data_IF_632471785912
#
_entry.id   IF_632471785912
#
_cell.length_a   1.000
_cell.length_b   1.000
_cell.length_c   1.000
_cell.angle_alpha   90.00
_cell.angle_beta   90.00
_cell.angle_gamma   90.00
#
_symmetry.space_group_name_H-M   'P 1'
#
loop_
_entity.id
_entity.type
_entity.pdbx_description
1 polymer ?
#
# COMPACT_ATOMS: atom_id res chain seq x y z
N UNK A 1 -3.10 -26.33 20.25
CA UNK A 1 -2.72 -24.93 19.44
C UNK A 1 -2.91 -24.75 17.72
N UNK A 2 -3.79 -24.71 16.69
CA UNK A 2 -3.81 -24.73 15.59
C UNK A 2 -2.23 -24.34 15.04
N UNK A 3 -1.68 -25.37 13.95
CA UNK A 3 -0.17 -24.61 13.84
C UNK A 3 -0.78 -23.59 12.86
N UNK A 4 0.42 -22.52 12.65
CA UNK A 4 0.25 -21.62 11.87
C UNK A 4 1.02 -22.28 10.49
N UNK A 5 0.03 -22.09 9.32
CA UNK A 5 0.35 -22.57 7.84
C UNK A 5 2.26 -22.45 7.56
N UNK A 6 3.33 -23.25 7.05
CA UNK A 6 4.38 -22.39 6.29
C UNK A 6 4.30 -21.61 5.55
N UNK A 7 3.75 -21.07 4.75
CA UNK A 7 4.03 -20.50 4.25
C UNK A 7 3.24 -19.26 4.11
N UNK A 8 2.64 -18.79 5.44
CA UNK A 8 1.82 -18.23 5.86
C UNK A 8 2.71 -16.95 6.59
N UNK A 9 2.24 -15.68 6.16
CA UNK A 9 3.23 -14.58 7.67
C UNK A 9 1.71 -14.48 8.71
N UNK A 10 2.93 -14.91 9.52
CA UNK A 10 2.12 -14.84 11.07
C UNK A 10 1.94 -13.50 11.51
N UNK A 11 0.57 -13.15 12.40
CA UNK A 11 -0.02 -11.43 12.38
C UNK A 11 -0.17 -11.66 13.87
N UNK A 12 0.36 -11.24 14.49
CA UNK A 12 -0.54 -10.57 16.05
C UNK A 12 0.15 -12.55 16.86
N UNK A 13 -0.56 -12.17 17.86
CA UNK A 13 -0.29 -13.64 19.01
C UNK A 13 -0.49 -14.81 18.16
N UNK A 14 -1.95 -14.99 17.68
CA UNK A 14 -2.07 -16.53 16.62
C UNK A 14 -2.79 -16.16 15.43
N UNK A 15 -2.59 -14.97 14.81
CA UNK A 15 -3.59 -14.77 13.54
C UNK A 15 -2.32 -14.86 12.66
N UNK A 16 -3.02 -14.95 11.16
CA UNK A 16 -1.93 -14.98 9.94
C UNK A 16 -2.77 -14.60 8.58
N UNK A 17 -1.86 -14.14 7.74
CA UNK A 17 -2.32 -13.84 6.48
C UNK A 17 -1.60 -14.73 5.60
N UNK A 18 -2.37 -15.91 4.97
CA UNK A 18 -2.11 -16.83 4.06
C UNK A 18 -2.31 -16.64 2.83
N UNK A 19 -1.30 -15.83 1.57
CA UNK A 19 -1.77 -16.05 -0.03
C UNK A 19 -1.99 -17.46 -0.26
N UNK A 20 -3.34 -17.34 -0.85
CA UNK A 20 -3.74 -18.97 -1.41
C UNK A 20 -3.73 -19.11 -2.66
N UNK A 21 -3.74 -18.30 -3.52
CA UNK A 21 -3.94 -18.02 -4.55
C UNK A 21 -3.60 -16.81 -5.22
N UNK A 22 -3.14 -16.45 -6.14
CA UNK A 22 -3.12 -15.12 -7.12
C UNK A 22 -2.92 -15.41 -8.78
N UNK A 23 -3.88 -14.81 -9.80
CA UNK A 23 -3.96 -14.75 -10.79
C UNK A 23 -3.34 -13.64 -11.64
N UNK A 24 -2.63 -13.79 -12.46
CA UNK A 24 -2.11 -12.75 -13.68
C UNK A 24 -0.61 -11.87 -12.19
N UNK A 25 -0.44 -10.69 -12.65
CA UNK A 25 0.83 -9.88 -12.51
C UNK A 25 0.91 -8.73 -13.03
N UNK A 26 1.91 -8.08 -13.14
CA UNK A 26 2.14 -6.95 -13.86
C UNK A 26 1.91 -7.55 -15.45
N UNK A 27 2.33 -8.25 -15.75
CA UNK A 27 1.74 -8.50 -17.24
C UNK A 27 0.62 -9.07 -17.80
N UNK A 28 0.34 -8.82 -16.50
CA UNK A 28 -1.86 -9.20 -16.64
C UNK A 28 -2.23 -7.51 -16.86
N UNK A 29 -1.74 -6.55 -15.91
CA UNK A 29 -1.94 -5.40 -16.40
C UNK A 29 -1.91 -4.55 -17.90
N UNK A 30 -0.80 -5.38 -18.09
CA UNK A 30 0.10 -4.84 -19.45
C UNK A 30 -0.41 -5.07 -20.56
N UNK A 31 -0.78 -6.36 -21.11
CA UNK A 31 -1.67 -7.56 -21.57
C UNK A 31 -2.91 -6.66 -21.45
N UNK A 32 -3.94 -6.53 -20.64
CA UNK A 32 -5.16 -6.06 -20.39
C UNK A 32 -4.68 -4.38 -20.80
N UNK A 33 -3.83 -3.07 -20.65
CA UNK A 33 -4.05 -2.53 -21.29
C UNK A 33 -4.04 -1.80 -22.79
N UNK A 34 -3.16 -2.82 -23.69
CA UNK A 34 -2.54 -3.17 -24.58
C UNK A 34 -3.52 -3.75 -25.53
N UNK A 35 -4.74 -4.33 -25.07
CA UNK A 35 -6.13 -4.90 -25.75
C UNK A 35 -6.16 -3.68 -26.56
N UNK A 36 -6.50 -2.45 -25.36
CA UNK A 36 -6.73 -1.53 -26.20
C UNK A 36 -5.76 -0.71 -27.50
N UNK A 37 -4.71 -0.96 -27.35
CA UNK A 37 -3.65 -0.45 -28.65
C UNK A 37 -3.25 -1.29 -29.58
N UNK A 38 -3.73 -2.84 -29.50
CA UNK A 38 -3.35 -3.39 -30.65
C UNK A 38 -1.65 -4.44 -30.44
N UNK A 39 -1.39 -5.71 -31.44
CA UNK A 39 -0.37 -6.27 -30.74
C UNK A 39 0.44 -5.75 -31.28
N UNK A 40 1.89 -5.27 -30.16
CA UNK A 40 3.09 -4.85 -30.58
C UNK A 40 4.14 -5.75 -29.81
N UNK A 41 5.18 -5.77 -30.44
CA UNK A 41 6.53 -6.88 -29.34
C UNK A 41 6.83 -5.64 -28.76
N UNK A 42 6.91 -6.03 -27.20
CA UNK A 42 6.91 -5.52 -26.01
C UNK A 42 8.59 -5.51 -25.63
N UNK A 43 9.60 -4.57 -25.41
CA UNK A 43 10.33 -4.69 -24.03
C UNK A 43 10.25 -4.45 -22.78
N UNK A 44 10.88 -5.64 -21.39
CA UNK A 44 10.04 -5.33 -19.68
C UNK A 44 10.27 -3.57 -19.36
N UNK A 45 11.59 -3.22 -20.40
CA UNK A 45 11.11 -1.55 -20.10
C UNK A 45 10.08 -0.71 -20.45
N UNK A 46 9.53 -1.12 -21.61
CA UNK A 46 8.15 -0.30 -21.60
C UNK A 46 7.16 -0.66 -21.29
N UNK A 47 7.38 -2.38 -20.10
CA UNK A 47 6.27 -2.60 -19.80
C UNK A 47 5.68 -1.97 -17.92
N UNK A 48 7.00 -1.36 -17.72
CA UNK A 48 7.72 -0.64 -16.57
C UNK A 48 6.69 0.50 -16.83
N UNK A 49 7.38 1.22 -17.83
CA UNK A 49 6.98 2.81 -17.97
C UNK A 49 5.02 2.33 -18.14
N UNK A 50 4.38 1.57 -18.76
CA UNK A 50 3.25 1.38 -18.80
C UNK A 50 2.58 1.87 -18.05
N UNK A 51 3.03 0.13 -16.85
CA UNK A 51 2.17 0.66 -15.18
C UNK A 51 2.43 2.00 -14.63
N UNK A 52 3.32 2.42 -14.56
CA UNK A 52 3.85 3.46 -13.89
C UNK A 52 2.99 4.60 -14.43
N UNK A 53 3.13 4.62 -15.94
CA UNK A 53 1.71 5.82 -16.36
C UNK A 53 0.62 5.41 -16.03
N UNK A 54 -0.12 4.38 -16.28
CA UNK A 54 -1.86 3.82 -15.56
C UNK A 54 -1.65 4.16 -14.52
N UNK A 55 -1.42 4.03 -13.49
CA UNK A 55 -1.30 4.20 -11.93
C UNK A 55 -0.76 5.83 -11.98
N UNK A 56 -0.26 7.01 -12.63
CA UNK A 56 0.15 8.05 -12.37
C UNK A 56 -1.10 8.83 -13.00
N UNK A 57 -2.01 8.11 -13.54
CA UNK A 57 -3.12 8.49 -14.52
C UNK A 57 -4.42 7.69 -13.85
N UNK A 58 -4.33 7.15 -12.84
CA UNK A 58 -5.70 6.57 -12.18
C UNK A 58 -6.26 5.76 -12.94
N UNK A 59 -5.81 5.07 -14.67
CA UNK A 59 -6.46 4.20 -15.09
C UNK A 59 -6.18 2.44 -14.36
N UNK A 60 -7.27 2.89 -13.92
CA UNK A 60 -7.67 1.56 -12.52
C UNK A 60 -7.73 0.39 -12.92
N UNK A 61 -8.96 0.26 -14.59
CA UNK A 61 -9.32 -1.41 -14.94
C UNK A 61 -8.41 -2.10 -15.56
N UNK A 62 -7.31 -2.12 -15.84
CA UNK A 62 -5.74 -3.32 -16.25
C UNK A 62 -5.44 -3.68 -14.94
N UNK A 63 -5.78 -3.04 -13.69
CA UNK A 63 -4.96 -3.33 -12.07
C UNK A 63 -5.66 -4.11 -11.74
N UNK A 64 -7.79 -4.21 -12.35
CA UNK A 64 -8.63 -5.26 -11.62
C UNK A 64 -8.19 -6.52 -12.38
N UNK A 65 -7.33 -6.99 -13.55
CA UNK A 65 -7.25 -7.96 -14.19
C UNK A 65 -6.40 -9.06 -13.17
N UNK A 66 -5.81 -7.97 -12.13
CA UNK A 66 -4.75 -8.95 -11.53
C UNK A 66 -5.92 -9.10 -10.01
N UNK A 67 -5.47 -10.60 -9.34
CA UNK A 67 -6.77 -11.22 -8.22
C UNK A 67 -5.55 -12.15 -7.10
N UNK A 68 -6.03 -11.52 -6.41
CA UNK A 68 -5.66 -12.48 -4.73
C UNK A 68 -7.08 -12.83 -3.97
N UNK A 69 -6.49 -13.94 -3.88
CA UNK A 69 -7.41 -15.16 -2.70
C UNK A 69 -6.36 -15.03 -1.16
N UNK A 70 -6.98 -14.92 -0.12
CA UNK A 70 -6.11 -14.87 1.18
C UNK A 70 -6.71 -15.62 2.06
N UNK A 71 -6.41 -16.42 2.87
CA UNK A 71 -6.91 -17.58 3.86
C UNK A 71 -6.12 -16.38 5.05
N UNK A 72 -7.30 -16.35 6.10
CA UNK A 72 -6.78 -14.79 6.99
C UNK A 72 -7.43 -15.28 8.32
N UNK A 73 -6.35 -15.64 9.18
CA UNK A 73 -7.10 -15.99 10.77
C UNK A 73 -7.03 -14.71 11.07
N UNK A 74 -7.89 -13.77 12.50
CA UNK A 74 -8.35 -12.58 12.72
C UNK A 74 -9.01 -11.95 14.02
N UNK A 75 -9.10 -11.68 14.65
CA UNK A 75 -10.00 -11.54 15.85
C UNK A 75 -11.39 -10.56 15.17
N UNK A 76 -12.08 -10.88 15.92
CA UNK A 76 -13.54 -10.30 15.19
C UNK A 76 -13.51 -8.79 14.91
N UNK A 77 -12.92 -8.28 16.19
CA UNK A 77 -12.97 -6.70 15.89
C UNK A 77 -12.44 -5.70 14.91
N UNK A 78 -10.50 -6.96 14.16
CA UNK A 78 -10.22 -6.51 13.09
C UNK A 78 -10.94 -7.00 11.83
N UNK A 79 -11.38 -8.60 11.98
CA UNK A 79 -12.64 -8.67 10.66
C UNK A 79 -13.90 -7.40 10.74
N UNK A 80 -14.26 -6.58 11.65
CA UNK A 80 -15.05 -5.70 11.33
C UNK A 80 -14.68 -4.93 10.57
N UNK A 81 -14.00 -3.90 10.92
CA UNK A 81 -12.92 -3.07 10.49
C UNK A 81 -12.55 -3.36 8.97
N UNK A 82 -12.26 -4.94 8.54
CA UNK A 82 -12.00 -5.16 7.18
C UNK A 82 -12.72 -5.28 6.49
N UNK A 83 -14.46 -6.01 6.40
CA UNK A 83 -15.36 -6.19 5.80
C UNK A 83 -16.12 -4.90 5.76
N UNK A 84 -15.88 -3.98 5.69
CA UNK A 84 -15.92 -2.68 5.37
C UNK A 84 -15.84 -2.12 3.76
N UNK A 85 -14.61 -3.19 3.50
CA UNK A 85 -14.33 -3.29 2.13
C UNK A 85 -14.69 -3.75 1.26
N UNK A 86 -15.79 -3.25 0.66
CA UNK A 86 -17.00 -4.00 -0.02
C UNK A 86 -17.19 -4.85 -1.17
N UNK A 87 -15.88 -4.04 -2.19
CA UNK A 87 -15.08 -4.74 -3.34
C UNK A 87 -15.08 -6.28 -3.07
N UNK A 88 -14.12 -7.05 -1.80
CA UNK A 88 -13.76 -8.22 -1.95
C UNK A 88 -14.93 -9.07 -1.68
N UNK A 89 -14.89 -10.44 -1.96
CA UNK A 89 -15.58 -11.53 -2.02
C UNK A 89 -14.99 -12.02 -0.69
N UNK A 90 -15.96 -12.34 0.42
CA UNK A 90 -15.62 -12.84 1.64
C UNK A 90 -16.25 -14.40 2.13
N UNK A 91 -15.95 -15.11 2.80
CA UNK A 91 -16.50 -16.67 2.90
C UNK A 91 -15.33 -16.94 4.35
N UNK A 92 -16.41 -16.73 5.73
CA UNK A 92 -16.24 -16.64 7.30
C UNK A 92 -16.62 -17.87 7.68
N UNK A 93 -15.87 -18.17 8.54
CA UNK A 93 -16.23 -19.63 9.79
C UNK A 93 -17.26 -19.03 9.98
N UNK A 94 -18.13 -19.66 10.09
CA UNK A 94 -19.58 -19.45 11.08
C UNK A 94 -20.00 -20.22 12.29
N UNK A 95 -19.35 -19.79 13.50
CA UNK A 95 -20.14 -20.17 14.80
C UNK A 95 -22.14 -20.48 14.84
N UNK A 96 -22.17 -20.23 13.61
CA UNK A 96 -23.78 -20.77 13.70
C UNK A 96 -23.69 -22.33 13.54
N UNK A 97 -22.63 -22.97 12.55
CA UNK A 97 -22.46 -24.11 11.88
C UNK A 97 -21.86 -24.82 13.11
N UNK A 98 -20.54 -24.01 13.42
CA UNK A 98 -19.06 -25.29 14.02
C UNK A 98 -19.28 -24.20 15.47
N UNK A 99 -18.53 -24.98 16.52
CA UNK A 99 -18.15 -24.37 17.84
C UNK A 99 -16.59 -23.36 17.72
N UNK A 100 -17.28 -22.70 18.79
CA UNK A 100 -15.73 -21.62 19.02
C UNK A 100 -14.35 -22.44 19.82
N UNK A 101 -12.96 -22.19 18.62
CA UNK A 101 -12.17 -22.41 19.07
C UNK A 101 -11.72 -21.54 20.25
N UNK A 102 -10.81 -22.31 21.11
CA UNK A 102 -10.31 -21.03 22.67
C UNK A 102 -9.08 -20.64 22.23
N UNK A 103 -9.66 -19.52 20.80
CA UNK A 103 -8.22 -18.45 20.47
C UNK A 103 -8.58 -17.30 20.61
N UNK A 104 -8.02 -16.90 21.66
CA UNK A 104 -8.26 -14.98 21.85
C UNK A 104 -7.03 -14.17 21.61
N UNK A 105 -7.09 -12.94 21.26
CA UNK A 105 -5.72 -12.29 20.81
C UNK A 105 -5.56 -11.56 22.55
N UNK A 106 -4.64 -11.83 22.31
CA UNK A 106 -3.92 -11.11 23.27
C UNK A 106 -2.82 -9.95 22.89
N UNK A 107 -3.21 -8.73 23.77
CA UNK A 107 -1.91 -7.87 23.11
C UNK A 107 -0.74 -7.86 23.96
N UNK A 108 0.47 -7.96 22.62
CA UNK A 108 1.49 -7.48 23.46
C UNK A 108 2.04 -6.37 24.31
N UNK A 109 2.64 -6.56 25.15
CA UNK A 109 2.85 -5.08 26.38
C UNK A 109 3.18 -4.07 25.74
N UNK A 110 4.14 -4.25 24.82
CA UNK A 110 4.55 -3.04 24.09
C UNK A 110 3.56 -2.26 23.32
N UNK A 111 2.49 -2.74 22.95
CA UNK A 111 1.24 -2.40 22.00
C UNK A 111 0.16 -2.04 23.22
N UNK A 112 0.32 -1.80 24.45
CA UNK A 112 -0.20 -1.14 25.14
C UNK A 112 0.20 0.18 25.79
N UNK A 113 -0.78 1.04 25.12
CA UNK A 113 -0.40 2.49 25.29
C UNK A 113 -1.51 3.28 25.59
N UNK A 114 -1.36 4.06 25.92
CA UNK A 114 -2.71 5.73 26.49
C UNK A 114 -3.03 5.89 24.83
N UNK A 115 -4.56 6.34 25.34
CA UNK A 115 -5.01 6.67 23.99
C UNK A 115 -4.30 8.04 23.46
N UNK A 116 -4.45 7.90 21.83
CA UNK A 116 -3.33 9.44 21.45
C UNK A 116 -4.14 10.86 21.21
N UNK A 117 -4.02 11.46 21.72
CA UNK A 117 -4.85 13.24 21.31
C UNK A 117 -4.74 13.78 20.09
N UNK A 118 -4.00 12.97 19.41
CA UNK A 118 -3.72 13.55 18.06
C UNK A 118 -4.47 12.87 17.16
N UNK A 119 -4.47 11.34 17.02
CA UNK A 119 -5.43 10.09 16.61
C UNK A 119 -6.16 9.54 17.59
N UNK A 120 -7.63 9.97 17.03
CA UNK A 120 -8.69 9.37 18.19
C UNK A 120 -8.65 8.03 17.42
N UNK A 121 -7.92 7.27 16.89
CA UNK A 121 -8.40 5.95 16.20
C UNK A 121 -6.88 5.24 16.52
N UNK A 122 -6.13 6.06 16.81
CA UNK A 122 -4.43 5.50 17.50
C UNK A 122 -4.28 5.58 19.40
N UNK A 123 -3.07 4.74 19.25
CA UNK A 123 -2.39 5.02 20.62
C UNK A 123 -0.90 5.42 20.65
N UNK A 124 -0.36 6.71 21.75
CA UNK A 124 0.44 7.15 22.01
C UNK A 124 0.55 7.01 23.56
N UNK A 125 2.12 7.05 23.62
CA UNK A 125 2.73 7.69 24.93
C UNK A 125 2.73 6.07 25.98
N UNK A 126 3.39 6.22 27.31
CA UNK A 126 3.66 5.18 27.74
C UNK A 126 2.46 4.31 29.00
N UNK A 127 2.48 3.45 28.83
CA UNK A 127 1.75 2.77 30.36
C UNK A 127 2.67 2.04 31.08
N UNK A 128 2.06 2.59 32.53
CA UNK A 128 3.12 1.92 33.41
C UNK A 128 2.77 0.53 33.60
N UNK A 129 4.33 -0.14 34.07
CA UNK A 129 3.75 -1.76 33.88
C UNK A 129 2.87 -2.62 34.51
N UNK A 130 2.40 -2.01 36.09
CA UNK A 130 1.44 -2.40 36.84
C UNK A 130 0.06 -2.28 36.02
N UNK A 131 -0.21 -1.20 35.09
CA UNK A 131 -1.38 -0.78 34.15
C UNK A 131 -1.42 -1.92 33.08
N UNK A 132 -0.39 -2.15 32.46
CA UNK A 132 -0.24 -3.04 31.78
C UNK A 132 -0.52 -4.62 31.84
N UNK A 133 -0.15 -4.78 33.20
CA UNK A 133 -0.18 -6.17 33.80
C UNK A 133 -1.53 -6.58 33.84
N UNK A 134 -2.24 -5.43 34.85
CA UNK A 134 -3.47 -5.23 35.08
C UNK A 134 -4.68 -5.25 33.16
N UNK A 135 -4.11 -4.56 32.56
CA UNK A 135 -4.51 -5.04 31.17
C UNK A 135 -4.85 -6.44 30.33
N UNK A 136 -3.82 -7.31 30.93
CA UNK A 136 -3.11 -8.21 30.06
C UNK A 136 -4.38 -9.33 31.23
N UNK A 137 -4.20 -9.41 32.32
CA UNK A 137 -5.13 -10.15 33.26
C UNK A 137 -6.35 -9.76 32.88
N UNK A 138 -6.24 -8.50 32.57
CA UNK A 138 -8.53 -8.45 32.57
C UNK A 138 -8.58 -9.33 31.26
N UNK A 139 -7.59 -9.29 30.25
CA UNK A 139 -7.96 -9.98 28.84
C UNK A 139 -7.97 -11.30 29.38
N UNK A 140 -7.44 -11.92 29.97
CA UNK A 140 -6.98 -13.11 30.08
C UNK A 140 -8.37 -13.59 31.09
N UNK A 141 -8.77 -13.30 31.62
CA UNK A 141 -9.60 -13.55 33.15
C UNK A 141 -11.17 -13.60 31.71
N UNK A 142 -11.04 -12.82 31.16
CA UNK A 142 -12.50 -12.39 30.22
C UNK A 142 -12.57 -13.31 28.99
N UNK A 143 -11.47 -13.65 28.47
CA UNK A 143 -11.24 -14.63 27.38
C UNK A 143 -11.92 -16.23 28.56
N UNK A 144 -11.08 -16.36 29.27
CA UNK A 144 -11.24 -17.85 30.24
C UNK A 144 -12.60 -18.14 30.78
N UNK A 145 -13.09 -17.20 31.29
CA UNK A 145 -14.63 -16.86 32.05
C UNK A 145 -15.62 -17.04 30.64
N UNK A 146 -15.07 -16.55 29.60
CA UNK A 146 -16.38 -16.38 28.73
C UNK A 146 -16.50 -17.87 27.79
N UNK A 147 -15.12 -18.26 27.59
CA UNK A 147 -15.16 -19.44 26.69
C UNK A 147 -15.45 -20.90 27.85
N UNK A 148 -15.62 -20.84 29.17
CA UNK A 148 -15.85 -21.81 29.99
C UNK A 148 -17.68 -21.91 30.05
N UNK A 149 -18.01 -20.47 30.15
CA UNK A 149 -19.19 -20.68 29.97
C UNK A 149 -20.04 -20.78 28.80
N UNK A 150 -19.44 -21.10 27.42
CA UNK A 150 -19.45 -20.83 26.55
C UNK A 150 -19.65 -22.15 26.43
N UNK A 151 -18.71 -23.21 26.55
CA UNK A 151 -18.32 -24.78 27.07
C UNK A 151 -19.78 -25.35 27.46
N UNK A 152 -19.87 -24.77 28.63
CA UNK A 152 -21.19 -25.53 29.62
C UNK A 152 -22.87 -24.97 28.60
N UNK A 153 -22.53 -23.94 27.99
CA UNK A 153 -23.84 -23.98 26.99
C UNK A 153 -23.89 -24.99 26.22
N UNK A 154 -22.54 -24.87 25.32
CA UNK A 154 -22.90 -25.54 24.20
C UNK A 154 -23.14 -27.38 24.71
N UNK A 155 -22.50 -28.01 25.74
CA UNK A 155 -22.89 -29.17 26.54
C UNK A 155 -24.27 -29.11 27.06
N UNK A 156 -24.67 -28.70 27.24
CA UNK A 156 -25.91 -28.15 27.76
C UNK A 156 -26.93 -28.68 26.44
N UNK A 157 -26.41 -28.12 25.17
CA UNK A 157 -27.45 -27.77 24.06
C UNK A 157 -28.13 -26.67 24.05
N UNK A 158 -27.40 -26.25 24.53
CA UNK A 158 -28.26 -24.33 23.65
C UNK A 158 -27.86 -24.63 22.41
N UNK A 159 -28.51 -24.10 21.75
CA UNK A 159 -28.26 -23.58 20.28
C UNK A 159 -27.11 -22.98 20.50
N UNK A 160 -26.26 -23.26 19.17
CA UNK A 160 -24.79 -22.50 18.92
C UNK A 160 -25.23 -21.20 18.65
N UNK A 161 -26.18 -20.51 17.84
CA UNK A 161 -25.98 -19.67 17.02
C UNK A 161 -26.77 -18.44 18.97
N UNK A 162 -27.02 -18.53 19.12
CA UNK A 162 -27.26 -17.68 20.81
C UNK A 162 -25.77 -17.95 21.68
N UNK A 163 -25.66 -19.31 21.86
CA UNK A 163 -24.79 -19.34 22.93
C UNK A 163 -23.29 -18.67 22.60
N UNK A 164 -22.70 -18.52 21.33
CA UNK A 164 -21.43 -18.13 21.08
C UNK A 164 -21.89 -16.51 21.22
N UNK A 165 -23.05 -15.85 21.36
CA UNK A 165 -23.10 -14.23 21.52
C UNK A 165 -22.77 -13.25 22.84
N UNK A 166 -22.07 -14.78 24.00
CA UNK A 166 -21.51 -14.04 25.03
C UNK A 166 -20.16 -14.07 25.02
N UNK A 167 -19.31 -14.65 23.80
CA UNK A 167 -17.85 -14.79 23.24
C UNK A 167 -17.49 -12.97 23.18
N UNK A 168 -16.21 -12.78 23.60
CA UNK A 168 -15.76 -11.25 23.42
C UNK A 168 -15.33 -11.08 22.07
N UNK A 169 -15.28 -9.92 21.38
CA UNK A 169 -14.90 -9.83 20.35
C UNK A 169 -13.64 -9.64 20.13
N UNK A 170 -12.76 -9.86 20.93
CA UNK A 170 -11.09 -10.67 20.65
C UNK A 170 -10.65 -12.31 20.02
N UNK A 171 -12.00 -12.99 20.62
CA UNK A 171 -12.03 -14.18 19.55
C UNK A 171 -11.57 -14.22 18.65
N UNK A 172 -10.55 -15.47 17.89
CA UNK A 172 -10.11 -15.51 16.61
C UNK A 172 -11.32 -15.93 15.50
N UNK A 173 -11.37 -15.55 14.48
CA UNK A 173 -12.34 -16.60 13.10
C UNK A 173 -10.87 -16.36 12.03
N UNK A 174 -11.39 -17.47 11.12
CA UNK A 174 -11.18 -17.39 10.33
C UNK A 174 -11.90 -17.01 8.27
N UNK A 175 -11.36 -16.64 7.80
CA UNK A 175 -11.96 -16.33 6.40
C UNK A 175 -11.25 -16.72 4.98
N UNK A 176 -12.01 -16.59 3.93
CA UNK A 176 -11.33 -16.55 2.66
C UNK A 176 -11.80 -15.23 2.32
N UNK A 177 -10.59 -14.33 1.73
CA UNK A 177 -11.23 -12.97 1.51
C UNK A 177 -10.14 -13.00 -0.09
N UNK A 178 -10.69 -12.54 -1.23
CA UNK A 178 -10.66 -12.33 -2.67
C UNK A 178 -10.93 -11.47 -3.02
N UNK A 179 -9.96 -10.43 -3.61
CA UNK A 179 -10.01 -9.23 -4.59
C UNK A 179 -9.37 -9.05 -5.42
N UNK A 180 -9.48 -7.95 -6.50
CA UNK A 180 -8.64 -7.57 -7.40
C UNK A 180 -7.94 -6.53 -6.81
N UNK A 181 -6.48 -6.35 -7.57
CA UNK A 181 -4.80 -5.60 -7.03
C UNK A 181 -5.62 -4.57 -7.00
N UNK A 182 -6.67 -3.88 -7.32
CA UNK A 182 -6.93 -2.13 -7.48
C UNK A 182 -7.43 -1.60 -6.02
N UNK A 183 -8.15 -2.73 -5.68
CA UNK A 183 -9.17 -2.52 -4.33
C UNK A 183 -8.34 -3.19 -3.17
N UNK A 184 -7.28 -3.98 -3.35
CA UNK A 184 -6.35 -4.39 -2.39
C UNK A 184 -5.35 -3.69 -2.56
N UNK A 185 -4.91 -2.59 -3.58
CA UNK A 185 -4.07 -1.48 -3.08
C UNK A 185 -4.77 -0.37 -2.32
N UNK A 186 -6.03 -0.14 -2.37
CA UNK A 186 -6.95 0.76 -1.85
C UNK A 186 -6.92 0.28 -0.66
N UNK A 187 -7.34 -1.10 -0.35
CA UNK A 187 -7.47 -1.23 1.53
C UNK A 187 -6.10 -0.93 1.75
N UNK A 188 -4.54 -1.42 1.50
CA UNK A 188 -3.29 -1.48 1.63
C UNK A 188 -2.86 0.02 2.09
N UNK A 189 -3.58 1.10 1.38
CA UNK A 189 -3.69 2.28 1.35
C UNK A 189 -4.49 3.08 2.69
N UNK A 190 -5.65 2.14 3.06
CA UNK A 190 -6.19 2.89 4.19
C UNK A 190 -6.01 2.12 5.48
N UNK A 191 -5.52 0.97 5.66
CA UNK A 191 -5.38 -0.09 6.53
C UNK A 191 -4.02 -0.27 6.93
N UNK A 192 -2.54 0.19 5.89
CA UNK A 192 -1.51 0.09 6.68
C UNK A 192 -1.30 1.66 7.20
N UNK A 193 -2.15 2.78 6.80
CA UNK A 193 -1.83 4.08 7.52
C UNK A 193 -1.97 4.45 9.06
N UNK A 194 -1.23 4.94 9.20
CA UNK A 194 -0.55 5.45 10.91
C UNK A 194 -2.00 5.67 11.74
N UNK A 195 -2.80 6.27 10.70
CA UNK A 195 -4.44 6.38 11.66
C UNK A 195 -5.09 5.25 12.03
N UNK A 196 -4.99 4.35 11.32
CA UNK A 196 -5.36 2.77 11.68
C UNK A 196 -5.47 2.11 12.95
N UNK A 197 -5.95 1.86 13.42
CA UNK A 197 -5.90 0.59 14.67
C UNK A 197 -4.96 -0.55 14.34
N UNK A 198 -3.67 -0.30 15.39
CA UNK A 198 -2.54 -0.91 15.10
C UNK A 198 -2.73 -2.88 14.77
N UNK A 199 -3.85 -2.88 15.15
CA UNK A 199 -4.08 -4.35 14.46
C UNK A 199 -4.55 -4.69 12.92
N UNK A 200 -5.44 -4.29 12.52
CA UNK A 200 -5.50 -4.30 11.05
C UNK A 200 -3.92 -3.91 10.38
N UNK A 201 -3.84 -2.76 10.98
CA UNK A 201 -2.62 -2.92 10.19
C UNK A 201 -1.22 -3.85 9.72
N UNK A 202 -1.08 -4.80 10.91
CA UNK A 202 -0.11 -5.90 10.79
C UNK A 202 -1.01 -6.76 9.49
N UNK A 203 -2.28 -6.83 9.58
CA UNK A 203 -2.76 -7.42 8.66
C UNK A 203 -1.86 -6.75 7.41
N UNK A 204 -2.86 -5.78 7.35
CA UNK A 204 -2.51 -5.19 5.58
C UNK A 204 -1.11 -4.51 5.46
N UNK A 205 0.16 -4.92 6.23
CA UNK A 205 1.33 -4.94 5.63
C UNK A 205 1.66 -6.29 5.39
N UNK A 206 1.09 -7.43 6.20
CA UNK A 206 1.40 -9.00 5.53
C UNK A 206 0.65 -8.90 4.13
N UNK A 207 -0.15 -8.11 4.01
CA UNK A 207 -0.85 -8.19 2.06
C UNK A 207 0.18 -7.61 1.52
N UNK A 208 0.49 -6.45 1.61
CA UNK A 208 1.55 -5.87 1.30
C UNK A 208 2.57 -6.72 0.64
N UNK A 209 3.44 -6.94 1.26
CA UNK A 209 4.25 -8.18 1.33
C UNK A 209 3.90 -9.90 -0.15
N UNK A 210 2.83 -10.01 -0.32
CA UNK A 210 2.08 -10.54 -1.24
C UNK A 210 2.14 -9.47 -2.68
N UNK A 211 1.47 -8.64 -2.10
CA UNK A 211 1.09 -7.66 -3.33
C UNK A 211 3.05 -7.55 -4.29
N UNK A 212 4.16 -7.15 -3.15
CA UNK A 212 4.99 -6.80 -3.90
C UNK A 212 5.87 -8.05 -4.19
N UNK A 213 5.45 -9.36 -3.98
CA UNK A 213 5.99 -10.92 -4.79
C UNK A 213 5.16 -10.95 -5.84
N UNK A 214 4.08 -10.65 -6.10
CA UNK A 214 3.17 -10.97 -7.21
C UNK A 214 3.42 -9.71 -8.63
N UNK A 215 3.20 -8.57 -8.32
CA UNK A 215 2.96 -7.75 -9.14
C UNK A 215 4.04 -6.34 -8.61
N UNK A 216 5.67 -6.32 -8.33
CA UNK A 216 6.59 -5.59 -7.62
C UNK A 216 6.48 -4.30 -8.81
N UNK A 217 6.08 -4.17 -9.72
CA UNK A 217 5.94 -3.06 -10.59
C UNK A 217 4.85 -1.70 -10.52
N UNK A 218 3.53 -2.95 -10.26
CA UNK A 218 2.53 -2.00 -9.35
C UNK A 218 2.88 -1.61 -8.44
N UNK A 219 3.71 -2.31 -7.47
CA UNK A 219 3.73 -2.23 -6.17
C UNK A 219 4.54 -0.93 -6.25
N UNK A 220 5.75 -0.92 -6.83
CA UNK A 220 6.73 0.19 -7.04
C UNK A 220 5.74 1.46 -7.56
N UNK A 221 4.82 1.38 -8.41
CA UNK A 221 4.18 2.39 -9.03
C UNK A 221 3.55 3.37 -8.07
N UNK A 222 3.00 2.09 -7.16
CA UNK A 222 1.75 2.69 -6.14
C UNK A 222 2.64 3.32 -4.76
N UNK A 223 3.43 2.89 -4.08
CA UNK A 223 4.36 3.70 -3.48
C UNK A 223 5.34 4.97 -3.87
N UNK A 224 5.43 5.68 -4.97
CA UNK A 224 5.79 6.42 -5.61
C UNK A 224 4.44 7.20 -6.16
N UNK A 225 3.48 6.85 -6.63
CA UNK A 225 2.45 7.92 -7.22
C UNK A 225 1.35 7.99 -5.80
N UNK A 226 0.99 7.13 -5.29
CA UNK A 226 0.22 7.30 -4.28
C UNK A 226 0.17 7.00 -2.51
N UNK A 227 1.48 6.54 -2.39
CA UNK A 227 2.07 6.67 -1.08
C UNK A 227 2.77 7.49 -0.28
N UNK A 228 4.15 8.05 -1.53
CA UNK A 228 4.73 8.80 -1.21
C UNK A 228 4.54 10.09 -2.04
N UNK A 229 3.20 10.38 -3.05
CA UNK A 229 3.32 11.19 -3.92
C UNK A 229 2.40 12.23 -3.07
N UNK A 230 2.67 13.92 -3.52
CA UNK A 230 2.12 14.39 -2.55
C UNK A 230 1.13 15.50 -3.45
N UNK A 231 0.03 15.31 -2.73
CA UNK A 231 -1.34 15.89 -3.53
C UNK A 231 -1.38 17.22 -2.97
N UNK A 232 -1.66 18.16 -3.62
CA UNK A 232 -2.37 19.88 -3.34
C UNK A 232 -3.96 19.82 -3.76
N UNK A 233 -4.56 20.14 -2.73
CA UNK A 233 -5.89 20.64 -2.98
C UNK A 233 -5.42 22.29 -3.65
N UNK A 234 -6.95 22.75 -4.90
CA UNK A 234 -7.02 23.80 -4.88
C UNK A 234 -6.10 25.27 -4.41
N UNK A 235 -6.41 24.82 -3.03
CA UNK A 235 -6.01 26.24 -1.96
C UNK A 235 -4.50 26.21 -1.37
N UNK A 236 -3.91 25.01 -1.29
CA UNK A 236 -2.52 24.45 -1.62
C UNK A 236 -2.11 24.93 -2.53
N UNK A 237 -2.34 24.51 -4.03
CA UNK A 237 -1.70 24.90 -5.11
C UNK A 237 -1.95 26.14 -5.45
N UNK A 238 -3.17 27.27 -5.06
CA UNK A 238 -2.79 28.60 -5.09
C UNK A 238 -2.01 29.12 -3.91
N UNK A 239 -1.38 28.76 -2.59
CA UNK A 239 -0.64 29.63 -2.09
C UNK A 239 0.80 29.02 -2.50
N UNK A 240 1.11 28.15 -2.97
CA UNK A 240 1.99 27.34 -4.03
C UNK A 240 2.61 28.70 -5.28
N UNK A 241 1.52 28.84 -6.22
CA UNK A 241 1.66 29.60 -6.88
C UNK A 241 2.22 31.22 -7.09
N UNK A 242 1.42 32.01 -5.72
CA UNK A 242 1.30 32.95 -5.69
C UNK A 242 3.09 33.35 -4.87
N UNK A 243 3.55 32.13 -4.15
CA UNK A 243 4.94 32.35 -3.94
C UNK A 243 5.98 31.72 -4.17
N UNK A 244 5.98 31.17 -5.41
CA UNK A 244 6.99 30.51 -5.78
C UNK A 244 7.69 31.62 -7.14
N UNK A 245 8.84 31.86 -6.76
CA UNK A 245 9.54 32.72 -8.04
C UNK A 245 9.74 32.33 -8.78
N UNK A 246 9.59 33.01 -10.19
CA UNK A 246 9.67 32.42 -12.02
C UNK A 246 11.64 32.15 -11.46
N UNK A 247 12.02 32.35 -11.02
CA UNK A 247 13.75 32.13 -11.14
C UNK A 247 13.75 30.58 -10.70
N UNK A 248 13.29 30.35 -9.57
CA UNK A 248 12.49 28.91 -8.93
C UNK A 248 12.14 27.82 -10.08
N UNK A 249 11.64 28.11 -10.75
CA UNK A 249 10.38 27.47 -11.85
C UNK A 249 11.81 27.79 -13.09
N UNK A 250 12.47 28.30 -13.42
CA UNK A 250 13.58 28.66 -14.34
C UNK A 250 14.43 27.43 -13.78
N UNK A 251 15.51 27.82 -12.90
CA UNK A 251 16.41 27.01 -12.54
C UNK A 251 15.56 25.06 -12.01
N UNK A 252 14.66 25.15 -12.05
CA UNK A 252 13.95 23.48 -11.87
C UNK A 252 13.99 23.10 -13.49
N UNK A 253 13.79 23.82 -14.13
CA UNK A 253 13.44 23.67 -15.84
C UNK A 253 14.64 23.37 -16.11
N UNK A 254 15.74 24.05 -15.68
CA UNK A 254 16.89 23.60 -16.38
C UNK A 254 17.24 22.46 -15.97
N UNK A 255 17.23 21.86 -14.54
CA UNK A 255 17.69 20.76 -14.16
C UNK A 255 17.17 19.17 -14.57
N UNK A 256 15.26 19.88 -15.34
CA UNK A 256 14.79 18.81 -15.69
C UNK A 256 15.38 18.58 -17.14
N UNK A 257 15.80 19.58 -17.88
CA UNK A 257 16.43 19.32 -19.46
C UNK A 257 17.94 18.54 -19.17
N UNK A 258 18.52 18.67 -18.13
CA UNK A 258 20.08 18.08 -18.00
C UNK A 258 19.45 16.35 -17.53
N UNK A 259 18.33 16.61 -16.88
CA UNK A 259 18.12 15.31 -16.43
C UNK A 259 17.30 14.61 -18.12
N UNK A 260 16.70 14.78 -18.60
CA UNK A 260 16.16 14.15 -19.83
C UNK A 260 17.07 13.76 -20.86
N UNK A 261 18.37 14.92 -21.06
CA UNK A 261 19.57 14.98 -21.86
C UNK A 261 20.35 13.57 -21.72
N UNK A 262 20.54 13.10 -20.29
CA UNK A 262 21.38 12.24 -19.41
C UNK A 262 20.91 11.00 -19.69
N UNK A 263 18.90 11.14 -19.41
CA UNK A 263 18.45 9.70 -19.81
C UNK A 263 18.18 9.05 -21.31
N UNK A 264 17.92 10.50 -21.84
CA UNK A 264 17.60 10.01 -23.26
C UNK A 264 19.29 9.44 -24.24
N UNK A 265 20.12 10.00 -23.82
CA UNK A 265 21.54 9.75 -23.98
C UNK A 265 22.00 8.05 -23.40
N UNK A 266 21.50 7.88 -22.21
CA UNK A 266 21.98 6.46 -21.34
C UNK A 266 21.05 5.23 -22.30
N UNK A 267 19.52 6.13 -22.43
CA UNK A 267 18.99 4.89 -23.82
C UNK A 267 19.43 4.89 -24.99
N UNK A 268 19.85 5.37 -25.73
CA UNK A 268 20.36 5.74 -26.61
C UNK A 268 21.73 6.75 -26.74
N UNK A 269 22.73 6.13 -26.73
CA UNK A 269 24.17 6.97 -26.92
C UNK A 269 24.29 7.72 -28.05
N UNK A 270 24.46 9.06 -27.66
CA UNK A 270 25.30 9.88 -28.88
C UNK A 270 26.40 10.18 -28.91
N UNK A 271 26.89 10.84 -29.85
CA UNK A 271 28.45 11.68 -30.19
C UNK A 271 28.48 13.10 -28.87
N UNK A 272 29.33 13.11 -28.39
CA UNK A 272 29.80 14.10 -27.33
C UNK A 272 29.43 15.60 -27.89
N UNK A 273 29.37 15.92 -29.17
CA UNK A 273 29.47 16.81 -29.96
C UNK A 273 27.75 17.32 -30.22
N UNK A 274 27.15 16.09 -30.22
CA UNK A 274 25.56 16.09 -30.45
C UNK A 274 25.12 16.21 -28.91
N UNK A 275 25.53 16.07 -27.89
CA UNK A 275 24.44 16.35 -26.34
C UNK A 275 24.04 17.49 -26.20
N UNK A 276 25.19 18.69 -26.23
CA UNK A 276 24.48 19.58 -25.76
C UNK A 276 22.90 20.23 -27.54
N UNK A 277 23.63 20.29 -28.36
CA UNK A 277 22.17 19.87 -29.19
C UNK A 277 21.11 19.56 -28.28
N UNK A 278 21.00 18.51 -27.68
CA UNK A 278 20.01 17.63 -27.47
C UNK A 278 19.68 17.79 -25.93
N UNK A 279 20.40 18.62 -25.05
CA UNK A 279 20.16 19.46 -24.06
C UNK A 279 18.99 20.66 -24.40
N UNK A 280 19.47 21.65 -25.60
CA UNK A 280 18.63 22.61 -26.01
C UNK A 280 17.74 22.43 -26.76
N UNK A 281 17.53 21.29 -27.00
CA UNK A 281 16.04 20.62 -27.44
C UNK A 281 15.20 19.82 -26.56
N UNK A 282 15.96 19.64 -25.13
CA UNK A 282 14.94 19.68 -24.17
C UNK A 282 14.88 20.63 -23.74
N UNK A 283 15.15 21.92 -24.01
CA UNK A 283 14.57 23.21 -23.35
C UNK A 283 15.70 23.93 -22.74
N UNK A 284 17.14 23.26 -22.36
CA UNK A 284 17.66 23.99 -21.79
C UNK A 284 18.41 25.45 -21.97
N UNK A 285 18.96 26.33 -21.57
CA UNK A 285 19.28 27.31 -21.71
C UNK A 285 20.90 28.07 -21.47
N UNK A 286 21.10 27.05 -20.41
CA UNK A 286 23.08 27.24 -20.19
C UNK A 286 23.94 27.11 -21.38
N UNK A 287 24.66 28.15 -21.17
CA UNK A 287 25.77 28.66 -22.08
C UNK A 287 26.31 27.20 -22.06
N UNK A 288 26.99 26.91 -23.47
CA UNK A 288 27.72 25.66 -23.74
C UNK A 288 28.66 25.27 -22.81
N UNK A 289 29.41 25.90 -21.96
CA UNK A 289 30.44 25.97 -21.23
C UNK A 289 29.96 26.05 -19.56
N UNK A 290 28.37 25.90 -19.39
CA UNK A 290 28.25 25.46 -18.02
C UNK A 290 27.45 24.29 -17.81
N UNK A 291 27.12 24.03 -19.40
CA UNK A 291 26.37 22.67 -19.76
C UNK A 291 27.47 21.63 -19.52
N UNK A 292 28.98 22.19 -20.10
CA UNK A 292 30.30 20.79 -20.29
C UNK A 292 30.95 20.96 -18.66
N UNK A 293 30.53 21.94 -17.99
CA UNK A 293 30.97 21.47 -16.37
C UNK A 293 30.02 21.15 -15.45
N UNK A 294 28.83 21.21 -15.92
CA UNK A 294 28.11 20.46 -14.99
C UNK A 294 27.71 19.01 -15.74
N UNK A 295 27.50 18.92 -16.74
CA UNK A 295 27.54 17.54 -17.52
C UNK A 295 28.67 16.66 -17.23
N UNK A 296 29.81 17.22 -17.12
CA UNK A 296 31.10 16.20 -16.66
C UNK A 296 31.15 16.23 -15.12
N UNK A 297 30.54 17.09 -14.62
CA UNK A 297 30.81 16.37 -13.30
C UNK A 297 30.30 15.12 -12.91
N UNK A 298 29.97 14.75 -13.44
CA UNK A 298 28.73 13.23 -13.35
C UNK A 298 27.39 13.28 -12.24
N UNK A 299 27.40 14.16 -11.72
CA UNK A 299 26.05 14.38 -10.83
C UNK A 299 24.79 14.74 -11.47
N UNK A 300 24.24 14.31 -12.37
CA UNK A 300 23.09 14.76 -13.27
C UNK A 300 22.40 12.79 -13.12
N UNK A 301 21.39 12.86 -12.24
CA UNK A 301 20.84 11.57 -12.45
C UNK A 301 19.71 11.23 -13.52
N UNK A 302 19.35 9.77 -14.09
CA UNK A 302 18.68 9.79 -14.82
C UNK A 302 17.12 9.33 -14.31
N UNK A 303 16.09 9.44 -15.03
CA UNK A 303 14.94 9.30 -14.85
C UNK A 303 13.67 9.02 -15.64
N UNK A 304 12.58 8.68 -15.40
CA UNK A 304 11.95 8.39 -16.46
C UNK A 304 11.33 9.46 -17.10
N UNK A 305 11.69 9.42 -18.63
CA UNK A 305 11.66 10.48 -19.60
C UNK A 305 10.11 11.08 -19.70
N UNK A 306 9.13 9.91 -19.34
CA UNK A 306 7.64 10.62 -19.58
C UNK A 306 7.18 11.47 -18.61
N UNK A 307 7.56 10.90 -17.11
CA UNK A 307 7.39 11.43 -16.17
C UNK A 307 8.05 13.24 -15.92
N UNK A 308 9.40 13.15 -16.12
CA UNK A 308 9.92 14.56 -16.47
C UNK A 308 9.71 15.95 -17.24
N UNK A 309 9.18 15.11 -18.24
CA UNK A 309 8.29 15.72 -19.54
C UNK A 309 6.97 16.52 -18.87
N UNK A 310 6.13 15.57 -18.15
CA UNK A 310 4.58 15.93 -18.01
C UNK A 310 5.23 16.64 -16.64
N UNK A 311 6.08 16.70 -15.87
CA UNK A 311 6.48 17.63 -14.38
C UNK A 311 6.98 18.49 -15.12
N UNK A 312 7.99 18.63 -16.14
CA UNK A 312 8.16 20.25 -16.83
C UNK A 312 6.84 21.34 -17.14
N UNK A 313 5.80 20.49 -17.78
CA UNK A 313 4.77 20.66 -18.42
C UNK A 313 3.78 21.34 -17.27
N UNK A 314 3.66 20.24 -16.07
CA UNK A 314 3.29 20.78 -15.09
C UNK A 314 3.68 22.03 -14.33
N UNK A 315 4.92 22.14 -14.11
CA UNK A 315 6.02 23.40 -13.70
C UNK A 315 6.08 24.70 -14.81
N UNK A 316 5.53 24.37 -15.55
CA UNK A 316 5.33 25.76 -16.85
C UNK A 316 4.42 26.01 -16.47
N UNK A 317 3.50 25.23 -16.13
CA UNK A 317 1.78 25.69 -16.18
C UNK A 317 1.66 26.56 -14.70
N UNK A 318 2.40 26.57 -14.30
CA UNK A 318 2.94 27.48 -12.64
C UNK A 318 3.52 29.05 -13.25
N UNK A 319 3.33 29.34 -14.43
CA UNK A 319 4.39 30.73 -14.59
C UNK A 319 2.89 31.84 -14.69
N UNK A 320 1.99 31.83 -14.17
CA UNK A 320 0.98 32.66 -14.97
C UNK A 320 0.79 33.33 -13.66
#
# INVERSE_FOLDING_TARGET
MIQIPEDAIKCLDKGFVRLVDSMGGDDAIVQAARVSYGQGTSKVSQDRGLIRYLMRHRHTTPFEMVEFKFHCKMPIFVARQWVRHRTANINEYSLRYSEARDEFYMPDPEHIQFQSALNKQGRMGEVPTELKQKVLDSFKEISERSFAIYSELNEAGVARELARSILPVNLYTEWYWKNDLHNLLHFVGLRSDSHAQYEIRVFSDAMAESVKAVAPFAWEAYQDYVVNGMRFSRIEQSLLEKNLPLRVIEDIGEDIAYQLTATLHAAKPREEADIYSLYQKQGGSDSELDFKLKWDSGEIEIGNIRELREFKEKLMSLKN
#
